data_IF_508501080182
#
_entry.id   IF_508501080182
#
_cell.length_a   1.000
_cell.length_b   1.000
_cell.length_c   1.000
_cell.angle_alpha   90.00
_cell.angle_beta   90.00
_cell.angle_gamma   90.00
#
_symmetry.space_group_name_H-M   'P 1'
#
loop_
_entity.id
_entity.type
_entity.pdbx_description
1 polymer ?
#
# COMPACT_ATOMS: atom_id res chain seq x y z
N UNK A 1 -8.40 2.71 -11.13
CA UNK A 1 -7.10 2.36 -10.06
C UNK A 1 -6.37 3.75 -9.68
N UNK A 2 -6.85 5.00 -10.18
CA UNK A 2 -5.99 5.74 -9.41
C UNK A 2 -4.62 5.80 -9.57
N UNK A 3 -3.48 6.27 -8.25
CA UNK A 3 -2.13 6.09 -8.34
C UNK A 3 -1.76 4.50 -8.53
N UNK A 4 -2.31 3.70 -8.51
CA UNK A 4 -1.72 1.97 -8.86
C UNK A 4 -1.86 1.75 -10.49
N UNK A 5 -2.47 2.08 -11.42
CA UNK A 5 -2.00 2.77 -12.78
C UNK A 5 -0.70 3.49 -12.84
N UNK A 6 -0.26 4.37 -12.12
CA UNK A 6 1.13 4.65 -12.50
C UNK A 6 2.15 3.38 -11.85
N UNK A 7 1.60 2.94 -11.02
CA UNK A 7 2.78 2.04 -10.22
C UNK A 7 2.33 0.64 -10.94
N UNK A 8 1.82 0.61 -11.64
CA UNK A 8 1.63 -0.74 -12.57
C UNK A 8 2.42 -0.83 -13.83
N UNK A 9 2.32 0.51 -14.46
CA UNK A 9 3.23 0.95 -15.38
C UNK A 9 4.56 1.38 -15.30
N UNK A 10 5.20 1.76 -13.81
CA UNK A 10 6.55 1.84 -13.52
C UNK A 10 6.56 -0.01 -13.41
N UNK A 11 6.01 -1.05 -12.93
CA UNK A 11 6.35 -2.21 -12.77
C UNK A 11 6.81 -2.42 -14.14
N UNK A 12 5.81 -2.55 -15.01
CA UNK A 12 6.22 -2.79 -16.74
C UNK A 12 7.26 -2.71 -17.46
N UNK A 13 7.49 -1.42 -17.61
CA UNK A 13 8.07 -0.41 -18.47
C UNK A 13 9.18 0.29 -18.25
N UNK A 14 9.46 0.44 -16.68
CA UNK A 14 10.68 0.96 -16.18
C UNK A 14 11.94 0.16 -15.69
N UNK A 15 13.31 0.44 -16.44
CA UNK A 15 13.91 -0.77 -15.59
C UNK A 15 15.15 0.76 -14.81
N UNK A 16 15.28 0.21 -13.60
CA UNK A 16 16.38 1.00 -12.90
C UNK A 16 16.73 0.11 -11.86
N UNK A 17 17.46 0.49 -10.75
CA UNK A 17 17.96 0.26 -9.01
C UNK A 17 17.24 -0.18 -8.42
N UNK A 18 16.90 1.51 -7.98
CA UNK A 18 15.84 1.66 -7.35
C UNK A 18 14.41 2.40 -7.55
N UNK A 19 13.30 2.36 -7.49
CA UNK A 19 11.84 2.89 -6.95
C UNK A 19 11.50 3.86 -6.46
N UNK A 20 11.48 4.93 -6.44
CA UNK A 20 10.92 5.92 -5.26
C UNK A 20 8.82 6.33 -5.66
N UNK A 21 8.15 5.89 -5.24
CA UNK A 21 7.00 6.84 -5.48
C UNK A 21 5.93 7.26 -4.38
N UNK A 22 5.85 8.41 -4.58
CA UNK A 22 4.81 9.79 -4.25
C UNK A 22 3.60 10.37 -4.85
N UNK A 23 3.13 10.47 -3.68
CA UNK A 23 1.52 11.71 -4.36
C UNK A 23 2.25 12.93 -4.27
N UNK A 24 1.24 13.06 -5.39
CA UNK A 24 1.40 14.49 -5.83
C UNK A 24 1.19 15.47 -4.93
N UNK A 25 0.70 15.44 -3.62
CA UNK A 25 0.33 16.26 -2.62
C UNK A 25 1.12 15.61 -1.35
N UNK A 26 2.00 14.50 -1.59
CA UNK A 26 2.37 13.81 -0.44
C UNK A 26 3.73 14.01 -0.19
N UNK A 27 4.93 14.14 0.20
CA UNK A 27 6.24 13.93 -0.02
C UNK A 27 6.78 13.29 1.66
N UNK A 28 7.75 12.53 1.28
CA UNK A 28 8.88 12.46 2.37
C UNK A 28 9.56 13.64 3.07
N UNK A 29 9.31 13.31 4.43
CA UNK A 29 10.30 14.28 4.83
C UNK A 29 10.94 13.59 6.27
N UNK A 30 12.07 14.29 6.58
CA UNK A 30 12.62 14.56 7.93
C UNK A 30 12.33 16.08 8.58
N UNK A 31 13.66 16.68 8.50
CA UNK A 31 13.30 18.36 8.69
C UNK A 31 13.19 18.84 7.28
N UNK A 32 13.55 18.76 6.32
CA UNK A 32 13.39 18.97 4.89
C UNK A 32 12.91 17.51 3.76
N UNK A 33 12.52 17.72 2.76
CA UNK A 33 12.48 17.04 1.50
C UNK A 33 13.24 15.77 1.68
N UNK A 34 13.24 14.74 1.70
CA UNK A 34 14.39 13.50 1.10
C UNK A 34 15.07 14.00 0.00
N UNK A 35 16.31 13.87 0.18
CA UNK A 35 17.13 13.84 -0.84
C UNK A 35 17.37 12.50 -1.73
N UNK A 36 17.92 12.39 -2.60
CA UNK A 36 18.11 11.25 -3.76
C UNK A 36 19.04 10.31 -2.66
N UNK A 37 20.15 11.55 -2.52
CA UNK A 37 21.77 10.90 -1.40
C UNK A 37 21.11 10.63 -0.05
N UNK A 38 20.18 11.10 0.80
CA UNK A 38 19.51 10.23 1.64
C UNK A 38 19.06 9.31 1.32
N UNK A 39 18.30 9.05 0.69
CA UNK A 39 17.10 7.47 0.05
C UNK A 39 18.24 6.29 -0.14
N UNK A 40 19.29 6.75 -0.79
CA UNK A 40 20.84 5.54 -1.06
C UNK A 40 21.19 5.16 -0.20
N UNK A 41 21.14 6.01 0.72
CA UNK A 41 22.35 5.99 2.48
C UNK A 41 21.27 4.84 2.78
N UNK A 42 20.34 4.71 2.79
CA UNK A 42 18.92 4.03 3.18
C UNK A 42 19.19 2.74 3.15
N UNK A 43 18.96 3.22 2.12
CA UNK A 43 19.16 1.83 0.77
C UNK A 43 20.33 0.64 1.37
N UNK A 44 21.19 1.46 1.60
CA UNK A 44 22.37 0.55 2.24
C UNK A 44 22.55 -0.51 3.46
N UNK A 45 21.40 0.27 4.43
CA UNK A 45 20.70 -0.57 5.43
C UNK A 45 19.37 -0.86 5.53
N UNK A 46 18.66 -0.68 4.99
CA UNK A 46 17.14 -0.62 4.86
C UNK A 46 16.86 -1.54 3.35
N UNK A 47 15.81 -2.79 3.80
CA UNK A 47 15.05 -3.04 2.27
C UNK A 47 14.41 -1.96 1.85
N UNK A 48 13.60 -1.35 2.47
CA UNK A 48 12.34 -0.45 2.38
C UNK A 48 12.24 0.60 2.96
N UNK A 49 12.19 1.91 2.12
CA UNK A 49 11.18 3.20 2.99
C UNK A 49 9.63 3.39 2.54
N UNK A 50 8.97 3.25 4.06
CA UNK A 50 7.78 3.63 4.17
C UNK A 50 7.21 4.85 4.30
N UNK A 51 5.99 4.88 4.71
CA UNK A 51 4.75 6.14 5.46
C UNK A 51 5.03 5.68 6.70
N UNK A 52 5.59 6.49 7.56
CA UNK A 52 5.09 6.64 9.16
C UNK A 52 3.80 5.60 9.65
N UNK A 53 3.40 4.76 10.40
CA UNK A 53 2.49 4.15 10.73
C UNK A 53 1.49 5.11 11.30
N UNK A 54 0.33 5.84 10.78
CA UNK A 54 -0.17 6.90 11.41
C UNK A 54 -1.79 5.42 11.77
N UNK A 55 -2.22 6.65 13.75
CA UNK A 55 -3.19 5.73 14.50
C UNK A 55 -4.82 6.04 13.37
N UNK A 56 -5.32 5.39 13.65
CA UNK A 56 -7.18 5.66 12.94
C UNK A 56 -8.07 6.04 14.34
N UNK A 57 -8.90 7.18 13.75
CA UNK A 57 -9.59 7.83 14.73
C UNK A 57 -10.45 6.68 15.32
N UNK A 58 -10.82 4.65 14.34
CA UNK A 58 -11.51 4.19 14.48
C UNK A 58 -11.18 3.26 15.74
N UNK A 59 -11.93 2.42 16.09
CA UNK A 59 -11.31 1.11 17.27
C UNK A 59 -10.33 0.26 16.13
N UNK A 60 -10.20 0.12 15.19
CA UNK A 60 -9.52 -0.59 14.31
C UNK A 60 -9.75 -0.48 12.62
N UNK A 61 -8.61 -0.79 12.67
CA UNK A 61 -8.18 -0.88 10.23
C UNK A 61 -9.74 -1.37 9.75
N UNK A 62 -10.11 -2.32 10.06
CA UNK A 62 -11.46 -2.56 9.82
C UNK A 62 -12.30 -2.31 9.91
N UNK A 63 -12.75 -1.71 10.94
CA UNK A 63 -13.93 -0.18 11.42
C UNK A 63 -13.83 0.80 10.70
N UNK A 64 -12.72 1.48 10.38
CA UNK A 64 -11.95 2.67 9.73
C UNK A 64 -12.93 2.16 8.10
N UNK A 65 -12.62 1.07 7.48
CA UNK A 65 -12.65 0.56 6.10
C UNK A 65 -14.73 0.32 5.84
N UNK A 66 -14.92 -0.27 7.26
CA UNK A 66 -16.34 -0.05 7.51
C UNK A 66 -17.22 0.98 7.09
N UNK A 67 -16.72 2.11 8.09
CA UNK A 67 -17.47 3.22 7.97
C UNK A 67 -17.43 4.28 6.63
N UNK A 68 -15.85 3.87 6.33
CA UNK A 68 -15.25 4.85 5.21
C UNK A 68 -15.31 4.65 3.83
N UNK A 69 -15.90 2.87 3.18
CA UNK A 69 -15.94 2.38 2.02
C UNK A 69 -17.30 0.95 2.43
N UNK A 70 -16.95 0.40 1.22
CA UNK A 70 -18.25 -0.82 1.20
C UNK A 70 -17.11 -2.20 1.76
N UNK A 71 -17.85 -2.72 3.05
CA UNK A 71 -17.29 -3.49 3.74
C UNK A 71 -17.01 -5.32 2.65
N UNK A 72 -17.88 -5.33 2.34
CA UNK A 72 -17.97 -6.00 1.21
C UNK A 72 -16.62 -6.46 0.65
N UNK A 73 -16.28 -5.68 0.23
CA UNK A 73 -14.70 -5.35 -1.01
C UNK A 73 -13.57 -5.87 0.02
N UNK A 74 -13.43 -5.48 1.39
CA UNK A 74 -12.24 -5.76 1.80
C UNK A 74 -12.63 -7.19 2.43
N UNK A 75 -13.90 -8.10 2.50
CA UNK A 75 -13.87 -9.28 3.16
C UNK A 75 -13.92 -10.19 1.42
N UNK A 76 -14.05 -9.88 0.60
CA UNK A 76 -13.38 -10.15 -1.31
C UNK A 76 -12.15 -10.37 -0.91
N UNK A 77 -11.26 -9.16 -0.49
CA UNK A 77 -9.74 -9.36 -0.81
C UNK A 77 -9.16 -10.48 0.50
N UNK A 78 -9.99 -10.40 1.67
CA UNK A 78 -9.37 -11.52 2.20
C UNK A 78 -9.62 -13.02 1.54
N UNK A 79 -10.90 -13.02 0.98
CA UNK A 79 -11.21 -14.44 0.74
C UNK A 79 -10.07 -14.67 -0.44
N UNK A 80 -9.80 -13.93 -1.49
CA UNK A 80 -8.90 -13.69 -2.22
C UNK A 80 -7.32 -13.91 -2.07
N UNK A 81 -6.90 -13.45 -1.06
CA UNK A 81 -5.90 -13.84 0.09
C UNK A 81 -5.37 -15.14 0.53
N UNK A 82 -6.46 -15.76 1.52
CA UNK A 82 -7.38 -17.20 1.98
C UNK A 82 -6.66 -18.11 0.40
N UNK A 83 -7.60 -17.50 -0.24
CA UNK A 83 -6.97 -19.07 -1.73
C UNK A 83 -5.71 -18.36 -2.36
N UNK A 84 -5.50 -17.71 -2.47
CA UNK A 84 -4.21 -17.42 -3.27
C UNK A 84 -2.79 -17.34 -2.45
N UNK A 85 -2.92 -16.24 -1.16
CA UNK A 85 -1.65 -16.27 -0.76
C UNK A 85 -1.92 -17.04 0.82
N UNK A 86 -2.05 -18.30 1.19
CA UNK A 86 -2.91 -18.47 2.75
C UNK A 86 -2.02 -18.00 3.67
N UNK A 87 -0.26 -18.07 3.66
CA UNK A 87 0.25 -17.66 4.40
C UNK A 87 0.51 -16.19 4.75
N UNK A 88 -0.37 -14.98 4.05
CA UNK A 88 -0.38 -13.78 4.02
C UNK A 88 -1.72 -13.40 4.89
N UNK A 89 -2.52 -14.67 4.69
CA UNK A 89 -4.07 -14.23 5.57
C UNK A 89 -4.07 -13.69 6.79
N UNK A 90 -3.19 -14.63 7.94
CA UNK A 90 -3.35 -14.03 8.84
C UNK A 90 -2.47 -12.43 9.54
N UNK A 91 -1.71 -12.18 8.30
CA UNK A 91 -0.58 -11.07 8.36
C UNK A 91 -2.42 -9.79 8.16
N UNK A 92 -2.78 -9.81 7.33
CA UNK A 92 -3.96 -9.30 7.10
C UNK A 92 -4.99 -9.01 7.80
N UNK A 93 -5.68 -10.32 8.34
CA UNK A 93 -6.72 -9.99 9.07
C UNK A 93 -5.88 -9.29 11.52
N UNK A 94 -4.68 -9.46 11.22
CA UNK A 94 -4.12 -9.05 12.33
C UNK A 94 -3.68 -7.53 11.68
N UNK A 95 -3.48 -7.17 10.79
CA UNK A 95 -3.61 -5.45 10.49
C UNK A 95 -4.51 -5.21 10.45
N UNK A 96 -6.08 -5.38 9.80
CA UNK A 96 -7.13 -5.19 10.09
C UNK A 96 -7.56 -4.91 11.36
N UNK A 97 -7.38 -5.57 12.84
CA UNK A 97 -7.87 -6.10 13.71
C UNK A 97 -6.30 -4.64 15.04
N UNK A 98 -5.46 -3.79 14.03
CA UNK A 98 -5.18 -2.99 14.50
C UNK A 98 -5.82 -1.24 14.54
N UNK A 99 -5.37 -0.24 15.17
CA UNK A 99 -5.96 0.97 15.24
C UNK A 99 -4.82 1.74 14.47
N UNK A 100 -3.53 1.39 13.68
CA UNK A 100 -2.70 1.98 12.69
C UNK A 100 -2.41 1.36 11.27
N UNK A 101 -2.33 2.27 10.53
CA UNK A 101 -2.57 1.98 9.22
C UNK A 101 -1.03 3.22 8.27
N UNK A 102 -0.93 2.73 7.11
CA UNK A 102 0.42 3.23 6.42
C UNK A 102 -0.85 3.72 5.46
N UNK A 103 -0.83 5.46 5.24
CA UNK A 103 -1.63 5.86 4.56
C UNK A 103 -0.88 6.13 3.19
N UNK A 104 -1.94 5.82 2.24
CA UNK A 104 -0.82 6.17 0.80
C UNK A 104 0.13 4.43 -0.03
N UNK A 105 -0.05 4.72 -1.39
CA UNK A 105 0.88 3.88 -1.68
C UNK A 105 2.20 4.38 -1.65
N UNK A 106 3.09 4.67 -0.73
CA UNK A 106 4.20 5.50 -0.98
C UNK A 106 5.34 4.38 -0.57
N UNK A 107 6.42 4.68 -1.50
CA UNK A 107 7.54 3.35 -1.14
C UNK A 107 8.57 3.76 -1.80
N UNK A 108 9.66 3.63 -1.36
CA UNK A 108 11.55 3.87 -2.05
C UNK A 108 11.86 2.40 -1.65
N UNK A 109 12.75 1.94 -2.76
CA UNK A 109 13.14 1.03 -2.21
C UNK A 109 13.60 0.37 -3.53
N UNK A 110 14.66 -0.75 -3.88
CA UNK A 110 15.19 -1.71 -5.16
C UNK A 110 13.69 -2.39 -5.84
N UNK A 111 14.67 -2.29 -7.60
CA UNK A 111 13.35 -2.59 -8.29
C UNK A 111 12.92 -3.58 -7.78
N UNK A 112 14.03 -4.55 -7.77
CA UNK A 112 13.85 -6.04 -7.72
C UNK A 112 12.56 -6.12 -6.66
N UNK A 113 12.63 -5.83 -5.49
CA UNK A 113 11.54 -6.10 -4.53
C UNK A 113 10.17 -4.99 -4.80
N UNK A 114 10.66 -4.11 -5.55
CA UNK A 114 9.06 -3.31 -5.92
C UNK A 114 8.45 -4.61 -7.07
N UNK A 115 9.07 -4.83 -7.66
CA UNK A 115 8.56 -6.34 -8.74
C UNK A 115 7.96 -7.21 -7.80
N UNK A 116 8.47 -7.77 -7.00
CA UNK A 116 7.95 -8.63 -6.12
C UNK A 116 6.07 -8.19 -5.67
N UNK A 117 6.58 -7.07 -4.81
CA UNK A 117 5.08 -6.15 -4.35
C UNK A 117 4.63 -6.02 -5.13
N UNK A 118 4.31 -5.66 -6.92
CA UNK A 118 3.56 -4.79 -7.68
C UNK A 118 3.10 -6.57 -8.04
N UNK A 119 3.77 -7.84 -8.35
CA UNK A 119 3.36 -8.85 -8.49
C UNK A 119 2.44 -9.26 -8.06
N UNK A 120 3.03 -9.58 -6.82
CA UNK A 120 1.91 -9.95 -5.80
C UNK A 120 0.37 -9.18 -5.37
N UNK A 121 0.78 -7.94 -5.17
CA UNK A 121 -0.09 -7.14 -5.37
C UNK A 121 -1.58 -6.78 -6.02
N UNK A 122 -1.23 -6.71 -7.63
CA UNK A 122 -1.79 -6.61 -8.47
C UNK A 122 -2.55 -8.33 -8.93
N UNK A 123 -1.75 -9.16 -8.93
CA UNK A 123 -2.49 -10.69 -9.08
C UNK A 123 -3.72 -10.76 -7.89
N UNK A 124 -3.17 -10.16 -6.78
CA UNK A 124 -4.87 -10.18 -5.77
C UNK A 124 -5.54 -9.20 -6.55
N UNK A 125 -5.15 -8.00 -6.55
CA UNK A 125 -6.28 -6.88 -7.46
C UNK A 125 -7.31 -7.58 -8.50
N UNK A 126 -6.59 -7.89 -9.52
CA UNK A 126 -6.90 -8.63 -10.57
C UNK A 126 -8.10 -9.58 -10.38
N UNK A 127 -7.95 -10.40 -9.38
CA UNK A 127 -8.80 -11.48 -8.87
C UNK A 127 -10.24 -10.63 -8.13
N UNK A 128 -9.51 -9.69 -7.02
CA UNK A 128 -10.59 -8.92 -6.55
C UNK A 128 -11.63 -8.34 -7.33
N UNK A 129 -11.07 -7.83 -8.64
CA UNK A 129 -11.66 -6.90 -9.66
C UNK A 129 -13.20 -7.35 -10.29
N UNK A 130 -12.43 -9.20 -10.36
CA UNK A 130 -13.49 -10.34 -11.17
C UNK A 130 -14.21 -10.46 -10.35
N UNK A 131 -14.38 -10.48 -8.92
CA UNK A 131 -15.38 -10.38 -8.27
C UNK A 131 -16.58 -9.43 -7.36
N UNK A 132 -15.69 -8.54 -7.71
CA UNK A 132 -16.35 -6.40 -7.29
C UNK A 132 -17.29 -6.22 -8.37
N UNK A 133 -18.46 -5.97 -7.76
CA UNK A 133 -18.98 -5.36 -8.87
C UNK A 133 -19.05 -3.60 -8.49
N UNK A 134 -19.01 -3.05 -9.52
CA UNK A 134 -18.64 -1.68 -8.92
C UNK A 134 -19.54 -0.42 -9.86
N UNK A 135 -20.36 -1.08 -10.44
CA UNK A 135 -20.98 -0.15 -11.41
C UNK A 135 -22.10 0.92 -10.29
N UNK A 136 -22.63 0.36 -9.62
CA UNK A 136 -23.89 1.44 -8.69
C UNK A 136 -22.43 1.95 -7.74
N UNK A 137 -21.76 2.27 -7.29
CA UNK A 137 -20.38 2.75 -6.61
C UNK A 137 -20.54 4.72 -7.45
N UNK A 138 -20.62 5.25 -6.37
CA UNK A 138 -20.08 6.63 -6.05
C UNK A 138 -18.59 6.53 -6.82
N UNK A 139 -18.09 7.68 -7.50
CA UNK A 139 -16.90 8.56 -7.78
C UNK A 139 -16.24 8.23 -6.37
N UNK A 140 -15.67 8.33 -5.72
CA UNK A 140 -15.35 7.95 -4.30
C UNK A 140 -15.17 6.76 -4.17
N UNK A 141 -16.45 6.05 -4.42
CA UNK A 141 -15.89 4.38 -3.71
C UNK A 141 -15.67 3.85 -4.74
N UNK A 142 -15.53 3.68 -6.41
CA UNK A 142 -14.78 3.26 -7.46
C UNK A 142 -12.95 3.99 -7.41
N UNK A 143 -12.98 4.36 -6.30
CA UNK A 143 -11.14 3.68 -6.32
C UNK A 143 -11.25 2.74 -5.32
N UNK A 144 -11.82 1.95 -5.33
CA UNK A 144 -12.10 0.62 -4.21
C UNK A 144 -10.59 0.33 -4.05
N UNK A 145 -10.26 -0.44 -5.36
CA UNK A 145 -8.68 -0.87 -5.06
C UNK A 145 -7.17 -0.03 -4.81
N UNK A 146 -7.30 1.38 -4.99
CA UNK A 146 -6.43 2.04 -3.79
C UNK A 146 -6.61 1.96 -2.73
N UNK A 147 -8.19 2.15 -2.36
CA UNK A 147 -8.51 1.64 -0.62
C UNK A 147 -8.07 0.27 -0.33
N UNK A 148 -8.04 -0.80 -1.07
CA UNK A 148 -7.65 -2.16 -0.74
C UNK A 148 -6.05 -2.24 -0.84
N UNK A 149 -5.50 -1.46 -1.75
CA UNK A 149 -3.94 -1.91 -2.17
C UNK A 149 -3.28 -1.19 -0.82
N UNK A 150 -3.73 -0.22 0.18
CA UNK A 150 -3.24 0.25 1.16
C UNK A 150 -3.19 -0.73 2.46
N UNK A 151 -4.46 -1.55 2.77
CA UNK A 151 -4.41 -2.90 3.43
C UNK A 151 -3.57 -3.85 3.14
N UNK A 152 -3.10 -3.88 1.79
CA UNK A 152 -2.59 -4.92 1.40
C UNK A 152 -0.61 -4.61 1.68
N UNK A 153 -0.53 -3.13 1.64
CA UNK A 153 0.50 -2.91 1.25
C UNK A 153 1.15 -2.91 3.04
N UNK A 154 0.54 -2.63 3.73
CA UNK A 154 0.60 -3.39 5.67
C UNK A 154 1.00 -4.83 5.63
N UNK A 155 0.22 -5.49 5.03
CA UNK A 155 -0.21 -7.10 4.56
C UNK A 155 1.17 -7.51 4.30
N UNK A 156 1.63 -7.03 3.35
CA UNK A 156 2.99 -7.26 2.73
C UNK A 156 3.82 -7.31 3.49
N UNK A 157 4.71 -6.35 4.18
CA UNK A 157 5.60 -5.58 4.86
C UNK A 157 5.43 -6.57 6.05
N UNK A 158 4.51 -7.24 6.72
CA UNK A 158 4.34 -7.58 8.01
C UNK A 158 4.48 -8.67 7.62
N UNK A 159 4.13 -9.67 6.73
CA UNK A 159 4.98 -11.19 6.41
C UNK A 159 6.05 -11.34 5.65
N UNK A 160 6.69 -10.23 5.57
CA UNK A 160 8.26 -10.43 4.77
C UNK A 160 9.43 -10.49 5.96
N UNK A 161 10.42 -10.86 5.89
CA UNK A 161 11.55 -10.39 6.63
C UNK A 161 12.93 -9.02 6.49
N UNK A 162 11.75 -7.97 6.01
CA UNK A 162 12.41 -6.72 5.49
C UNK A 162 12.76 -6.06 6.58
N UNK A 163 14.03 -5.17 6.40
CA UNK A 163 14.29 -4.02 7.05
C UNK A 163 13.80 -2.67 6.94
N UNK A 164 12.23 -2.42 7.16
CA UNK A 164 11.88 -1.33 6.90
C UNK A 164 12.53 -0.04 7.84
N UNK A 165 12.47 1.06 6.98
CA UNK A 165 12.46 2.26 7.46
C UNK A 165 11.36 2.93 7.43
N UNK A 166 10.73 3.61 8.01
CA UNK A 166 9.40 4.48 8.78
C UNK A 166 9.70 5.96 8.17
N UNK A 167 9.09 6.67 7.97
CA UNK A 167 9.39 7.85 7.38
C UNK A 167 8.17 9.25 6.99
N UNK A 168 8.45 10.08 7.70
CA UNK A 168 7.36 11.18 8.21
C UNK A 168 6.86 11.20 6.74
N UNK A 169 5.62 11.79 6.16
CA UNK A 169 4.65 12.79 5.41
C UNK A 169 4.46 14.06 5.33
N UNK A 170 4.71 14.51 4.94
CA UNK A 170 4.48 16.01 4.65
C UNK A 170 3.14 15.45 3.46
N UNK A 171 1.81 16.39 4.47
CA UNK A 171 0.46 16.74 3.60
C UNK A 171 0.46 18.05 3.19
N UNK A 172 0.85 18.36 1.61
CA UNK A 172 0.80 20.01 1.03
C UNK A 172 -0.91 20.36 0.94
N UNK A 173 -2.03 20.90 1.85
CA UNK A 173 -2.81 21.26 1.65
C UNK A 173 -2.92 22.35 0.58
N UNK A 174 -3.87 22.57 -0.32
CA UNK A 174 -3.91 23.81 -0.60
C UNK A 174 -4.83 25.03 0.06
#
# INVERSE_FOLDING_TARGET
>A
YCELTGMYWIWKNIQCDNVGICHYRRYFVQDELLTIEYMEECLKTYDIIVPDSGMTMYENVYKHYENRHKIKDVNICGEVLLQKYPKDYAAFKWSLERNFMSLGNMVITSKTLYDEYCSWLFDILFEVEKRTNIENYDDYQKRVFGFLSERLFRTWLLNRPLKVREERVLFINE
#
